data_IF_668926373259
#
_entry.id   IF_668926373259
#
_cell.length_a   1.000
_cell.length_b   1.000
_cell.length_c   1.000
_cell.angle_alpha   90.00
_cell.angle_beta   90.00
_cell.angle_gamma   90.00
#
_symmetry.space_group_name_H-M   'P 1'
#
loop_
_entity.id
_entity.type
_entity.pdbx_description
1 polymer ?
#
# COMPACT_ATOMS: atom_id res chain seq x y z
N UNK A 1 27.63 -1.91 12.78
CA UNK A 1 26.74 -2.75 12.05
C UNK A 1 26.53 -1.25 10.76
N UNK A 2 26.65 -2.17 9.62
CA UNK A 2 26.16 -1.24 8.60
C UNK A 2 24.87 -0.63 8.45
N UNK A 3 24.44 0.13 8.29
CA UNK A 3 22.33 0.04 7.75
C UNK A 3 22.58 -0.05 6.78
N UNK A 4 21.16 -0.69 6.40
CA UNK A 4 20.67 -1.20 4.87
C UNK A 4 19.59 -1.41 5.09
N UNK A 5 18.79 -1.59 4.08
CA UNK A 5 17.32 -0.78 3.79
C UNK A 5 17.35 -1.85 2.67
N UNK A 6 15.68 -2.65 2.10
CA UNK A 6 15.54 -3.17 0.67
C UNK A 6 13.55 -2.77 1.00
N UNK A 7 14.10 -2.30 -0.80
CA UNK A 7 13.18 -1.31 -1.50
C UNK A 7 12.60 -3.04 -1.89
N UNK A 8 11.09 -2.81 -2.19
CA UNK A 8 9.94 -3.62 -2.94
C UNK A 8 9.18 -3.31 -3.89
N UNK A 9 8.89 -3.04 -4.72
CA UNK A 9 8.57 -2.85 -6.24
C UNK A 9 7.34 -3.50 -6.10
N UNK A 10 5.79 -3.44 -6.13
CA UNK A 10 4.98 -3.89 -5.84
C UNK A 10 3.46 -3.89 -5.48
N UNK A 11 2.19 -4.63 -5.60
CA UNK A 11 1.44 -4.14 -4.35
C UNK A 11 1.45 -4.39 -3.48
N UNK A 12 0.82 -3.23 -2.55
CA UNK A 12 0.95 -3.26 -1.23
C UNK A 12 -0.45 -4.15 -0.83
N UNK A 13 -1.29 -4.71 -1.45
CA UNK A 13 -2.22 -5.76 -1.14
C UNK A 13 -1.51 -7.26 -0.95
N UNK A 14 -0.23 -7.43 -1.77
CA UNK A 14 0.32 -8.51 -1.72
C UNK A 14 2.14 -8.52 -1.58
N UNK A 15 2.18 -8.87 -0.32
CA UNK A 15 3.60 -8.41 0.26
C UNK A 15 4.02 -9.66 0.52
N UNK A 16 4.61 -10.51 -0.04
CA UNK A 16 5.41 -12.22 -0.18
C UNK A 16 6.56 -11.92 0.25
N UNK A 17 7.39 -10.89 0.05
CA UNK A 17 8.39 -10.75 0.56
C UNK A 17 9.22 -10.34 2.02
N UNK A 18 7.90 -9.92 2.86
CA UNK A 18 7.42 -9.97 4.11
C UNK A 18 7.88 -11.08 4.43
N UNK A 19 8.05 -11.44 5.86
CA UNK A 19 7.56 -12.80 6.52
C UNK A 19 6.69 -12.36 7.54
N UNK A 20 5.80 -12.98 8.45
CA UNK A 20 4.74 -13.03 9.27
C UNK A 20 5.77 -12.62 10.41
N UNK A 21 5.30 -11.59 10.90
CA UNK A 21 5.33 -10.85 12.51
C UNK A 21 7.35 -10.73 12.66
N UNK A 22 7.63 -10.15 11.37
CA UNK A 22 8.72 -9.46 11.14
C UNK A 22 9.20 -8.40 11.42
N UNK A 23 8.24 -7.07 11.59
CA UNK A 23 8.03 -5.89 11.44
C UNK A 23 7.19 -4.99 12.81
N UNK A 24 8.36 -4.33 13.18
CA UNK A 24 7.89 -3.93 14.39
C UNK A 24 6.93 -2.44 14.28
N UNK A 25 6.79 -1.72 13.14
CA UNK A 25 6.40 -0.34 12.81
C UNK A 25 6.39 -0.35 11.76
N UNK A 26 5.15 0.13 11.65
CA UNK A 26 4.35 0.33 10.13
C UNK A 26 3.90 2.13 10.09
N UNK A 27 4.70 3.22 9.31
CA UNK A 27 4.52 4.33 9.11
C UNK A 27 3.97 4.27 7.44
N UNK A 28 2.39 5.06 7.55
CA UNK A 28 2.18 5.14 5.92
C UNK A 28 1.68 5.92 5.42
N UNK A 29 1.42 6.98 4.45
CA UNK A 29 0.45 7.55 4.16
C UNK A 29 -0.37 7.01 2.57
N UNK A 30 -1.51 6.65 2.94
CA UNK A 30 -2.31 5.60 1.77
C UNK A 30 -2.72 6.98 0.70
N UNK A 31 -2.49 6.50 -0.49
CA UNK A 31 -2.96 7.07 -1.71
C UNK A 31 -4.08 8.05 -1.54
N UNK A 32 -4.18 9.09 -1.78
CA UNK A 32 -5.12 10.12 -1.37
C UNK A 32 -6.68 9.79 -2.79
N UNK A 33 -7.41 9.68 -1.77
CA UNK A 33 -8.78 8.97 -2.92
C UNK A 33 -9.16 9.72 -3.77
N UNK A 34 -9.82 10.49 -4.22
CA UNK A 34 -10.47 11.80 -5.13
C UNK A 34 -9.34 12.54 -5.79
N UNK A 35 -8.92 13.00 -4.66
CA UNK A 35 -7.70 14.30 -5.19
C UNK A 35 -6.37 14.12 -6.00
N UNK A 36 -5.95 12.68 -6.11
CA UNK A 36 -4.97 12.31 -7.10
C UNK A 36 -5.00 11.38 -8.09
N UNK A 37 -4.70 11.55 -9.10
CA UNK A 37 -4.30 10.50 -9.78
C UNK A 37 -2.64 10.31 -10.07
N UNK A 38 -2.07 9.08 -9.92
CA UNK A 38 -0.67 8.80 -10.20
C UNK A 38 -0.40 8.34 -11.76
N UNK A 39 -1.60 7.72 -11.93
CA UNK A 39 -1.16 7.47 -13.25
C UNK A 39 -0.33 6.15 -14.10
N UNK A 40 -0.83 5.40 -12.45
CA UNK A 40 -0.86 3.96 -12.44
C UNK A 40 -1.58 2.63 -12.65
N UNK A 41 -1.96 2.05 -13.73
CA UNK A 41 -3.30 1.14 -13.82
C UNK A 41 -3.29 0.29 -12.13
N UNK A 42 -4.66 -0.12 -11.92
CA UNK A 42 -4.87 -0.61 -10.38
C UNK A 42 -4.36 0.16 -9.59
N UNK A 43 -4.13 1.41 -9.32
CA UNK A 43 -3.98 2.73 -8.32
C UNK A 43 -5.12 2.76 -7.17
N UNK A 44 -4.91 2.09 -5.83
CA UNK A 44 -6.32 2.83 -5.23
C UNK A 44 -6.96 4.36 -5.21
N UNK A 45 -7.81 4.39 -4.75
CA UNK A 45 -8.19 6.16 -4.80
C UNK A 45 -9.06 6.43 -6.15
N UNK A 46 -8.26 7.32 -7.12
CA UNK A 46 -8.43 7.69 -7.73
C UNK A 46 -9.72 7.61 -8.93
N UNK A 47 -10.40 7.85 -9.24
CA UNK A 47 -11.73 7.16 -9.74
C UNK A 47 -12.45 6.15 -9.53
N UNK A 48 -12.53 5.57 -7.93
CA UNK A 48 -13.11 4.45 -7.00
C UNK A 48 -14.55 5.61 -6.43
N UNK A 49 -15.30 5.03 -6.10
CA UNK A 49 -16.35 5.14 -5.14
C UNK A 49 -15.58 5.27 -4.01
N UNK A 50 -16.56 5.80 -3.16
CA UNK A 50 -15.48 5.61 -1.20
C UNK A 50 -15.51 4.37 -1.12
N UNK A 51 -16.71 3.67 -1.26
CA UNK A 51 -16.98 2.14 -1.12
C UNK A 51 -15.52 1.64 -1.37
N UNK A 52 -15.07 1.21 -2.68
CA UNK A 52 -14.40 0.84 -2.77
C UNK A 52 -12.81 0.99 -2.65
N UNK A 53 -12.90 2.23 -2.08
CA UNK A 53 -11.28 2.73 -2.46
C UNK A 53 -11.31 2.30 -0.41
N UNK A 54 -11.87 2.54 0.28
CA UNK A 54 -11.97 2.23 1.93
C UNK A 54 -11.88 0.18 1.69
N UNK A 55 -12.27 -0.29 0.59
CA UNK A 55 -12.53 -1.96 0.88
C UNK A 55 -10.91 -2.02 0.00
N UNK A 56 -10.77 -2.09 -0.65
CA UNK A 56 -8.83 -1.44 -1.19
C UNK A 56 -7.90 -1.17 -0.28
N UNK A 57 -7.95 -0.14 0.59
CA UNK A 57 -7.44 -0.49 1.76
C UNK A 57 -7.40 -0.90 3.13
N UNK A 58 -8.60 -1.90 3.13
CA UNK A 58 -8.80 -2.71 3.98
C UNK A 58 -8.20 -3.66 3.83
N UNK A 59 -7.83 -4.36 2.31
CA UNK A 59 -7.12 -5.12 1.51
C UNK A 59 -5.53 -5.15 1.98
N UNK A 60 -5.11 -4.13 2.31
CA UNK A 60 -3.47 -3.61 2.51
C UNK A 60 -3.09 -3.85 3.75
N UNK A 61 -4.02 -4.06 4.93
CA UNK A 61 -4.25 -4.50 6.14
C UNK A 61 -4.52 -6.12 6.46
N UNK A 62 -4.98 -6.49 5.35
CA UNK A 62 -5.12 -8.11 5.69
C UNK A 62 -4.43 -9.10 5.56
#
# INVERSE_FOLDING_TARGET
MSNWAKVIIGDSRKMIEVENASIDLVVTSPPYWHIKDYGVEGQIGYGQSLHEYLKNLYRVWK
#
